data_IF_147423334991
#
_entry.id   IF_147423334991
#
_cell.length_a   1.000
_cell.length_b   1.000
_cell.length_c   1.000
_cell.angle_alpha   90.00
_cell.angle_beta   90.00
_cell.angle_gamma   90.00
#
_symmetry.space_group_name_H-M   'P 1'
#
loop_
_entity.id
_entity.type
_entity.pdbx_description
1 polymer ?
#
# COMPACT_ATOMS: atom_id res chain seq x y z
N UNK A 1 25.09 16.17 -0.02
CA UNK A 1 24.54 16.46 1.45
C UNK A 1 22.69 16.14 0.92
N UNK A 2 22.27 17.12 -0.07
CA UNK A 2 20.97 18.01 -0.50
C UNK A 2 20.03 16.26 -1.31
N UNK A 3 20.38 15.70 -1.94
CA UNK A 3 20.55 14.64 -2.65
C UNK A 3 19.49 13.48 -1.41
N UNK A 4 20.44 13.15 -0.71
CA UNK A 4 20.58 12.11 0.50
C UNK A 4 19.13 12.58 1.12
N UNK A 5 19.28 13.86 1.52
CA UNK A 5 18.12 14.24 2.72
C UNK A 5 16.59 14.27 1.67
N UNK A 6 16.40 14.56 0.46
CA UNK A 6 15.57 14.71 -0.01
C UNK A 6 15.06 13.08 -0.76
N UNK A 7 15.83 12.47 -0.75
CA UNK A 7 15.50 10.67 -0.73
C UNK A 7 14.66 10.23 0.40
N UNK A 8 15.46 10.71 1.88
CA UNK A 8 14.77 10.19 2.68
C UNK A 8 13.34 11.09 2.99
N UNK A 9 13.30 12.24 3.10
CA UNK A 9 12.19 12.84 2.95
C UNK A 9 10.73 11.96 1.72
N UNK A 10 11.28 11.72 0.73
CA UNK A 10 10.33 10.33 -0.23
C UNK A 10 10.12 9.46 0.19
N UNK A 11 10.86 8.55 1.18
CA UNK A 11 10.48 7.40 1.56
C UNK A 11 9.76 7.83 2.52
N UNK A 12 9.92 8.75 3.73
CA UNK A 12 8.84 8.71 4.74
C UNK A 12 7.65 9.24 3.86
N UNK A 13 7.34 9.63 3.01
CA UNK A 13 6.13 10.28 1.97
C UNK A 13 5.53 8.97 1.97
N UNK A 14 6.74 8.05 0.83
CA UNK A 14 5.75 6.50 0.47
C UNK A 14 5.39 5.84 2.05
N UNK A 15 6.28 5.49 3.14
CA UNK A 15 5.85 5.23 4.03
C UNK A 15 4.52 5.27 4.86
N UNK A 16 4.17 6.43 4.50
CA UNK A 16 3.05 7.53 5.19
C UNK A 16 2.09 6.96 4.45
N UNK A 17 2.02 7.13 2.87
CA UNK A 17 0.98 6.85 2.12
C UNK A 17 0.66 5.35 2.06
N UNK A 18 1.73 4.38 2.15
CA UNK A 18 1.03 3.03 1.87
C UNK A 18 0.32 2.90 3.73
N UNK A 19 0.67 3.32 4.55
CA UNK A 19 -0.36 2.57 6.04
C UNK A 19 -1.62 3.63 5.49
N UNK A 20 -1.60 4.93 4.77
CA UNK A 20 -3.44 5.49 4.62
C UNK A 20 -3.82 4.55 3.90
N UNK A 21 -3.35 3.60 2.64
CA UNK A 21 -3.81 2.85 1.90
C UNK A 21 -4.06 1.47 2.61
N UNK A 22 -3.15 0.51 3.88
CA UNK A 22 -3.19 0.09 4.27
C UNK A 22 -4.68 -0.71 4.82
N UNK A 23 -4.52 0.94 6.03
CA UNK A 23 -6.09 1.35 6.76
C UNK A 23 -7.26 1.41 5.93
N UNK A 24 -7.44 2.06 4.64
CA UNK A 24 -8.46 2.55 3.69
C UNK A 24 -8.65 0.60 3.16
N UNK A 25 -7.81 -0.10 3.06
CA UNK A 25 -7.85 -1.13 2.37
C UNK A 25 -8.51 -2.65 3.77
N UNK A 26 -8.79 -2.30 4.83
CA UNK A 26 -8.72 -3.09 5.76
C UNK A 26 -9.97 -3.42 5.89
N UNK A 27 -10.82 -2.21 5.64
CA UNK A 27 -12.80 -2.63 5.57
C UNK A 27 -12.69 -3.28 4.48
N UNK A 28 -12.15 -3.35 3.21
CA UNK A 28 -12.83 -4.34 2.47
C UNK A 28 -11.94 -5.28 2.95
N UNK A 29 -10.88 -5.83 3.10
CA UNK A 29 -10.18 -6.69 3.47
C UNK A 29 -10.54 -7.99 4.76
N UNK A 30 -11.63 -7.02 5.65
CA UNK A 30 -12.59 -7.25 6.99
C UNK A 30 -13.68 -8.08 5.89
N UNK A 31 -14.26 -7.64 5.30
CA UNK A 31 -15.35 -7.82 4.26
C UNK A 31 -15.25 -9.31 3.67
N UNK A 32 -14.26 -8.87 2.85
CA UNK A 32 -13.54 -10.30 1.91
C UNK A 32 -13.60 -11.67 3.11
N UNK A 33 -12.76 -11.14 4.16
CA UNK A 33 -12.40 -12.51 5.30
C UNK A 33 -13.84 -12.55 6.18
N UNK A 34 -15.00 -11.75 6.42
CA UNK A 34 -16.25 -12.28 6.94
C UNK A 34 -16.44 -13.24 5.81
N UNK A 35 -17.08 -12.59 4.48
CA UNK A 35 -17.43 -13.51 3.32
C UNK A 35 -17.29 -15.29 3.13
N UNK A 36 -15.78 -15.38 3.54
CA UNK A 36 -15.07 -16.27 3.72
C UNK A 36 -15.20 -17.42 4.71
N UNK A 37 -15.59 -16.82 5.93
CA UNK A 37 -15.93 -17.32 7.11
C UNK A 37 -17.62 -17.49 7.86
N UNK A 38 -18.49 -16.91 6.24
CA UNK A 38 -19.70 -17.16 6.18
C UNK A 38 -20.16 -17.90 5.22
N UNK A 39 -19.17 -18.49 4.36
CA UNK A 39 -19.65 -18.94 3.30
C UNK A 39 -20.48 -18.55 2.00
N UNK A 40 -20.50 -16.85 2.15
CA UNK A 40 -21.38 -15.93 1.54
C UNK A 40 -20.34 -16.15 0.57
N UNK A 41 -20.61 -15.03 -0.58
CA UNK A 41 -20.26 -14.39 -1.95
C UNK A 41 -19.79 -13.08 -1.31
N UNK A 42 -18.73 -12.58 -1.43
CA UNK A 42 -18.13 -11.54 -1.06
C UNK A 42 -18.79 -10.40 -2.11
N UNK A 43 -19.53 -8.81 -1.46
CA UNK A 43 -19.76 -7.81 -2.97
C UNK A 43 -18.94 -7.59 -3.77
N UNK A 44 -18.69 -7.40 -4.78
CA UNK A 44 -18.20 -7.04 -5.89
C UNK A 44 -17.61 -5.54 -5.41
N UNK A 45 -17.94 -5.13 -4.93
CA UNK A 45 -17.69 -3.65 -4.61
C UNK A 45 -16.36 -3.53 -3.45
N UNK A 46 -16.43 -4.67 -2.49
CA UNK A 46 -15.36 -4.81 -1.32
C UNK A 46 -14.06 -5.45 -1.91
N UNK A 47 -14.53 -6.71 -3.60
CA UNK A 47 -13.49 -6.58 -4.15
C UNK A 47 -13.00 -6.12 -4.66
N UNK A 48 -13.26 -5.10 -5.42
CA UNK A 48 -12.94 -3.84 -5.64
C UNK A 48 -11.84 -2.92 -5.82
N UNK A 49 -12.18 -2.36 -4.27
CA UNK A 49 -11.76 -1.63 -3.15
C UNK A 49 -10.79 -2.50 -2.67
N UNK A 50 -10.69 -3.21 -2.43
CA UNK A 50 -9.50 -4.82 -2.00
C UNK A 50 -8.43 -4.39 -2.98
N UNK A 51 -8.73 -5.16 -4.14
CA UNK A 51 -7.84 -4.91 -5.61
C UNK A 51 -7.38 -3.56 -5.97
N UNK A 52 -8.21 -2.43 -5.84
CA UNK A 52 -7.97 -1.18 -5.98
C UNK A 52 -6.50 -0.68 -5.00
N UNK A 53 -6.53 -0.71 -3.99
CA UNK A 53 -5.91 -0.16 -3.10
C UNK A 53 -4.39 -1.42 -2.92
N UNK A 54 -4.67 -2.56 -2.92
CA UNK A 54 -3.62 -3.51 -3.44
C UNK A 54 -2.97 -3.27 -4.27
N UNK A 55 -3.36 -3.10 -5.25
CA UNK A 55 -2.35 -2.25 -6.84
C UNK A 55 -1.97 -0.54 -6.50
N UNK A 56 -2.80 -0.05 -6.01
CA UNK A 56 -1.65 1.13 -5.23
C UNK A 56 -0.78 0.87 -4.42
N UNK A 57 -0.92 0.26 -3.32
CA UNK A 57 0.09 -0.04 -1.53
C UNK A 57 1.81 -0.29 -2.80
N UNK A 58 1.00 -2.11 -3.93
CA UNK A 58 2.16 -2.01 -4.50
C UNK A 58 2.83 -1.83 -5.53
N UNK A 59 2.27 -0.77 -6.07
CA UNK A 59 2.90 0.25 -7.36
C UNK A 59 3.99 1.14 -6.34
N UNK A 60 3.59 1.56 -5.28
CA UNK A 60 4.19 2.73 -4.19
C UNK A 60 5.09 1.77 -3.49
N UNK A 61 5.51 0.47 -2.94
CA UNK A 61 6.21 -0.06 -2.47
C UNK A 61 7.11 -0.73 -3.64
N UNK A 62 7.08 -0.84 -4.98
CA UNK A 62 7.80 -0.66 -5.78
C UNK A 62 9.02 0.13 -5.91
N UNK A 63 8.28 1.61 -5.64
CA UNK A 63 8.95 3.03 -5.62
C UNK A 63 9.89 3.25 -4.46
N UNK A 64 8.99 2.81 -3.40
CA UNK A 64 10.18 2.76 -2.05
C UNK A 64 11.35 2.22 -2.51
N UNK A 65 11.26 0.43 -2.79
CA UNK A 65 12.28 0.09 -2.49
C UNK A 65 13.75 0.86 -4.09
N UNK A 66 12.91 1.65 -4.91
CA UNK A 66 13.81 2.08 -5.87
C UNK A 66 14.79 3.06 -5.43
N UNK A 67 14.14 4.38 -4.30
CA UNK A 67 14.37 5.31 -3.79
C UNK A 67 15.36 4.93 -2.66
N UNK A 68 14.92 3.46 -1.71
CA UNK A 68 15.73 2.91 -1.14
C UNK A 68 17.31 2.46 -2.00
N UNK A 69 17.00 1.25 -3.27
CA UNK A 69 18.26 1.57 -3.36
C UNK A 69 19.23 2.43 -4.16
N UNK A 70 18.41 3.59 -4.93
CA UNK A 70 19.49 5.13 -4.94
C UNK A 70 19.60 5.82 -3.53
N UNK A 71 19.55 5.47 -2.57
CA UNK A 71 19.90 5.98 -1.02
C UNK A 71 21.10 5.06 -0.83
N UNK A 72 20.81 4.06 -0.89
CA UNK A 72 22.61 3.19 -0.46
C UNK A 72 23.87 3.20 -1.75
N UNK A 73 23.26 3.62 -2.96
CA UNK A 73 24.15 3.82 -3.65
C UNK A 73 24.88 5.34 -3.40
N UNK A 74 24.32 6.19 -2.58
CA UNK A 74 24.73 7.46 -2.26
C UNK A 74 25.49 7.55 -0.98
#
# INVERSE_FOLDING_TARGET
>A
MFKKLKLKRKIKTYKAQIEILEKKRARSQAALLEAILTHTTPSDTDVDYFNNYTSQINEIRKRLQEIQAQLEEL
#
